data_IF_688761882131
#
_entry.id   IF_688761882131
#
_cell.length_a   1.000
_cell.length_b   1.000
_cell.length_c   1.000
_cell.angle_alpha   90.00
_cell.angle_beta   90.00
_cell.angle_gamma   90.00
#
_symmetry.space_group_name_H-M   'P 1'
#
loop_
_entity.id
_entity.type
_entity.pdbx_description
1 polymer ?
#
# COMPACT_ATOMS: atom_id res chain seq x y z
N UNK A 1 21.29 -30.09 33.51
CA UNK A 1 20.42 -28.94 33.22
C UNK A 1 20.90 -28.05 34.10
N UNK A 2 22.72 -27.72 33.81
CA UNK A 2 23.75 -26.89 34.43
C UNK A 2 23.81 -25.62 32.97
N UNK A 3 24.16 -26.42 32.22
CA UNK A 3 24.51 -25.37 30.85
C UNK A 3 23.91 -24.11 30.86
N UNK A 4 22.21 -24.44 30.94
CA UNK A 4 21.05 -23.01 30.81
C UNK A 4 21.52 -21.78 31.64
N UNK A 5 21.84 -22.19 32.68
CA UNK A 5 21.98 -20.95 33.71
C UNK A 5 23.19 -20.17 34.01
N UNK A 6 24.28 -20.96 33.06
CA UNK A 6 25.72 -20.19 32.82
C UNK A 6 25.65 -19.18 31.88
N UNK A 7 24.65 -19.56 30.65
CA UNK A 7 24.46 -18.40 29.57
C UNK A 7 23.40 -17.23 30.15
N UNK A 8 22.24 -17.82 31.39
CA UNK A 8 21.54 -16.42 31.57
C UNK A 8 22.74 -15.31 32.54
N UNK A 9 23.48 -16.22 33.23
CA UNK A 9 24.38 -15.31 33.99
C UNK A 9 25.69 -14.35 33.34
N UNK A 10 25.63 -15.01 32.45
CA UNK A 10 26.86 -13.96 31.01
C UNK A 10 26.33 -13.24 30.69
N UNK A 11 24.60 -12.94 30.12
CA UNK A 11 24.05 -12.53 29.43
C UNK A 11 23.92 -11.11 30.05
N UNK A 12 23.51 -11.58 31.54
CA UNK A 12 22.93 -10.49 32.91
C UNK A 12 24.60 -9.62 33.13
N UNK A 13 25.52 -10.34 32.68
CA UNK A 13 26.91 -9.55 32.96
C UNK A 13 27.12 -8.44 31.62
N UNK A 14 26.97 -9.15 30.75
CA UNK A 14 27.29 -8.21 29.39
C UNK A 14 26.49 -7.28 29.19
N UNK A 15 24.93 -7.15 29.72
CA UNK A 15 24.18 -6.07 29.40
C UNK A 15 24.66 -5.14 30.94
N UNK A 16 25.06 -5.22 31.75
CA UNK A 16 25.77 -4.72 33.14
C UNK A 16 26.81 -3.82 32.51
N UNK A 17 28.12 -4.53 31.88
CA UNK A 17 29.21 -3.84 31.45
C UNK A 17 28.75 -2.94 30.06
N UNK A 18 27.50 -3.28 29.24
CA UNK A 18 27.19 -2.37 28.51
C UNK A 18 26.45 -0.87 28.77
N UNK A 19 25.86 -0.61 29.47
CA UNK A 19 25.31 0.06 30.71
C UNK A 19 25.92 0.90 31.53
N UNK A 20 27.03 0.21 31.97
CA UNK A 20 28.60 1.06 32.62
C UNK A 20 28.92 2.06 31.47
N UNK A 21 29.28 1.07 30.05
CA UNK A 21 30.23 1.54 28.80
C UNK A 21 29.22 3.05 28.53
N UNK A 22 27.69 2.89 28.57
CA UNK A 22 27.12 3.91 28.18
C UNK A 22 27.01 5.24 29.41
N UNK A 23 26.94 4.76 30.32
CA UNK A 23 26.82 5.94 31.31
C UNK A 23 28.22 6.54 30.98
N UNK A 24 29.21 5.92 31.04
CA UNK A 24 30.98 6.28 30.91
C UNK A 24 30.90 7.16 29.44
N UNK A 25 30.64 6.49 28.60
CA UNK A 25 30.79 7.52 27.32
C UNK A 25 29.92 8.84 27.36
N UNK A 26 28.52 8.82 27.95
CA UNK A 26 28.19 10.01 28.19
C UNK A 26 28.39 11.12 28.98
N UNK A 27 29.08 10.82 30.22
CA UNK A 27 30.26 11.21 30.89
C UNK A 27 31.59 12.53 30.57
N UNK A 28 31.95 11.27 29.39
CA UNK A 28 33.48 11.69 28.81
C UNK A 28 33.86 12.24 27.16
N UNK A 29 31.93 12.27 26.76
CA UNK A 29 31.83 12.79 25.30
C UNK A 29 30.47 13.47 25.14
N UNK A 30 30.42 14.56 25.56
CA UNK A 30 29.45 15.24 25.74
C UNK A 30 28.70 15.89 24.37
N UNK A 31 29.50 15.70 23.23
CA UNK A 31 29.59 15.93 21.91
C UNK A 31 28.43 15.42 20.63
N UNK A 32 28.07 14.03 21.65
CA UNK A 32 27.84 12.97 20.46
C UNK A 32 26.22 12.97 20.02
N UNK A 33 25.11 14.29 20.99
CA UNK A 33 24.22 13.87 20.57
C UNK A 33 23.70 15.52 20.71
N UNK A 34 23.61 16.15 19.39
CA UNK A 34 22.78 17.49 19.17
C UNK A 34 21.16 16.94 18.67
N UNK A 35 20.78 17.19 19.50
CA UNK A 35 19.20 17.31 18.91
C UNK A 35 19.02 18.48 17.59
N UNK A 36 19.30 18.18 16.34
CA UNK A 36 18.94 19.47 15.28
C UNK A 36 17.36 20.07 15.58
N UNK A 37 17.77 21.24 16.07
CA UNK A 37 16.46 23.11 16.01
C UNK A 37 16.49 22.47 14.34
N UNK A 38 15.19 21.65 13.99
CA UNK A 38 14.86 22.34 12.68
C UNK A 38 13.83 23.73 12.65
N UNK A 39 14.33 24.96 12.35
CA UNK A 39 13.53 26.08 12.42
C UNK A 39 12.55 25.84 12.26
N UNK A 40 10.53 26.17 13.15
CA UNK A 40 9.70 26.25 12.35
C UNK A 40 9.51 27.77 11.70
N UNK A 41 9.33 27.11 10.80
CA UNK A 41 9.07 28.12 9.35
C UNK A 41 7.43 27.62 9.80
N UNK A 42 6.02 28.37 10.33
CA UNK A 42 4.96 28.52 10.00
C UNK A 42 4.57 28.72 9.22
N UNK A 43 4.28 27.82 8.43
CA UNK A 43 3.22 27.23 6.80
C UNK A 43 2.08 28.04 7.57
N UNK A 44 2.01 29.08 7.10
CA UNK A 44 0.09 29.73 7.14
C UNK A 44 -0.40 28.97 6.02
N UNK A 45 -1.87 28.74 6.42
CA UNK A 45 -3.01 27.91 5.80
C UNK A 45 -2.47 26.81 4.64
N UNK A 46 -2.22 26.00 4.36
CA UNK A 46 -1.78 25.18 3.15
C UNK A 46 -3.12 24.43 3.05
N UNK A 47 -3.63 24.29 2.64
CA UNK A 47 -5.03 23.55 2.47
C UNK A 47 -4.25 21.89 2.45
N UNK A 48 -4.90 21.32 3.10
CA UNK A 48 -4.47 19.90 3.18
C UNK A 48 -4.75 19.35 1.67
N UNK A 49 -3.90 18.85 1.25
CA UNK A 49 -3.95 18.10 -0.37
C UNK A 49 -4.56 17.21 -0.39
N UNK A 50 -6.08 17.63 -0.49
CA UNK A 50 -7.16 16.63 -0.72
C UNK A 50 -7.10 15.35 -0.68
N UNK A 51 -7.01 14.13 -0.44
CA UNK A 51 -6.63 12.68 -0.54
C UNK A 51 -7.42 12.33 -2.07
N UNK A 52 -6.47 12.12 -3.09
CA UNK A 52 -7.47 12.04 -4.35
C UNK A 52 -8.34 10.96 -4.45
N UNK A 53 -9.08 10.92 -4.47
CA UNK A 53 -10.55 9.83 -4.56
C UNK A 53 -10.33 9.18 -5.87
N UNK A 54 -10.21 8.00 -5.83
CA UNK A 54 -10.50 6.97 -7.18
C UNK A 54 -11.90 6.43 -7.05
N UNK A 55 -12.26 6.65 -8.55
CA UNK A 55 -13.35 6.00 -8.92
C UNK A 55 -13.45 5.10 -9.58
N UNK A 56 -14.04 4.15 -9.90
CA UNK A 56 -14.48 3.52 -11.01
C UNK A 56 -15.04 4.28 -12.58
N UNK A 57 -13.94 3.70 -13.50
CA UNK A 57 -14.10 4.24 -14.37
C UNK A 57 -15.67 4.20 -15.39
N UNK A 58 -16.19 3.02 -15.31
CA UNK A 58 -16.90 2.74 -15.76
C UNK A 58 -18.87 3.33 -15.38
N UNK A 59 -18.64 4.32 -14.28
CA UNK A 59 -20.26 4.17 -13.41
C UNK A 59 -19.62 5.49 -12.31
N UNK A 60 -18.16 5.99 -12.32
CA UNK A 60 -17.88 7.24 -11.47
C UNK A 60 -18.29 6.46 -9.59
N UNK A 61 -18.68 5.02 -9.12
CA UNK A 61 -18.31 4.87 -8.14
C UNK A 61 -17.04 4.99 -7.39
N UNK A 62 -17.08 5.60 -6.15
CA UNK A 62 -16.00 5.62 -5.05
C UNK A 62 -15.80 4.52 -4.85
N UNK A 63 -13.93 4.18 -5.30
CA UNK A 63 -13.56 3.20 -4.85
C UNK A 63 -12.46 3.06 -4.12
N UNK A 64 -11.65 3.79 -3.62
CA UNK A 64 -10.92 3.71 -2.94
C UNK A 64 -10.03 5.23 -2.83
N UNK A 65 -9.60 5.59 -1.94
CA UNK A 65 -8.37 7.26 -1.34
C UNK A 65 -7.51 6.81 -1.74
N UNK A 66 -6.74 7.46 -2.38
CA UNK A 66 -4.86 7.71 -2.77
C UNK A 66 -4.15 7.32 -1.90
N UNK A 67 -4.70 7.84 -0.50
CA UNK A 67 -3.90 7.04 0.88
C UNK A 67 -3.59 5.65 1.06
N UNK A 68 -4.97 5.02 0.42
CA UNK A 68 -4.71 3.25 0.33
C UNK A 68 -3.96 2.98 -0.79
N UNK A 69 -3.82 3.26 -1.50
CA UNK A 69 -2.24 2.74 -2.40
C UNK A 69 -0.88 2.39 -1.88
N UNK A 70 -0.76 0.78 -1.59
CA UNK A 70 0.03 0.52 -0.99
C UNK A 70 0.96 -0.30 -2.10
N UNK A 71 2.32 -0.47 -1.98
CA UNK A 71 3.16 -1.08 -3.26
C UNK A 71 3.08 -2.22 -2.71
N UNK A 72 2.93 -3.95 -3.25
CA UNK A 72 3.56 -5.31 -3.03
C UNK A 72 4.13 -5.23 -4.25
N UNK A 73 5.56 -5.56 -4.08
CA UNK A 73 5.96 -6.12 -5.41
C UNK A 73 6.14 -7.73 -5.65
N UNK A 74 6.24 -7.71 -6.74
CA UNK A 74 6.07 -9.08 -7.41
C UNK A 74 6.88 -9.48 -8.59
N UNK A 75 8.09 -10.81 -8.11
CA UNK A 75 9.04 -11.00 -8.84
C UNK A 75 8.60 -11.54 -10.32
N UNK A 76 6.83 -11.81 -10.73
CA UNK A 76 6.51 -12.14 -11.54
C UNK A 76 5.53 -11.29 -12.44
N UNK A 77 6.11 -9.95 -12.19
CA UNK A 77 5.64 -8.76 -13.13
C UNK A 77 6.71 -8.66 -14.00
N UNK A 78 5.91 -8.71 -15.21
CA UNK A 78 6.68 -8.44 -16.59
C UNK A 78 7.43 -7.22 -16.59
N UNK A 79 7.18 -6.12 -15.95
CA UNK A 79 7.35 -4.57 -16.26
C UNK A 79 7.08 -3.86 -14.97
N UNK A 80 7.56 -2.76 -14.60
CA UNK A 80 7.22 -2.07 -13.28
C UNK A 80 7.60 -0.52 -13.83
N UNK A 81 6.70 0.09 -13.45
CA UNK A 81 7.30 1.67 -13.89
C UNK A 81 6.50 2.40 -12.81
N UNK A 82 6.96 3.65 -12.65
CA UNK A 82 6.79 4.87 -11.44
C UNK A 82 5.80 5.78 -12.21
N UNK A 83 4.31 5.82 -11.97
CA UNK A 83 3.75 7.01 -12.52
C UNK A 83 3.41 7.57 -11.32
N UNK A 84 2.77 8.96 -11.79
CA UNK A 84 3.21 10.57 -10.77
C UNK A 84 1.25 10.61 -10.96
N UNK A 85 0.75 10.66 -9.92
CA UNK A 85 -0.30 11.66 -8.99
C UNK A 85 -0.46 12.96 -9.59
N UNK A 86 -1.57 13.42 -9.16
CA UNK A 86 -1.47 14.74 -9.16
C UNK A 86 -1.45 15.17 -7.72
N UNK A 87 -0.35 16.06 -7.01
CA UNK A 87 0.05 15.66 -6.11
C UNK A 87 1.18 15.36 -5.49
N UNK A 88 1.86 14.76 -6.63
CA UNK A 88 3.15 14.61 -6.31
C UNK A 88 3.42 12.91 -5.35
N UNK A 89 2.65 12.25 -5.38
CA UNK A 89 2.65 10.74 -4.87
C UNK A 89 2.85 10.08 -5.81
N UNK A 90 4.20 9.45 -6.00
CA UNK A 90 4.36 7.97 -6.93
C UNK A 90 3.30 6.67 -6.85
N UNK A 91 3.22 6.83 -8.33
CA UNK A 91 2.10 5.03 -7.84
C UNK A 91 3.00 4.00 -8.85
N UNK A 92 3.20 3.10 -8.06
CA UNK A 92 3.83 1.61 -8.92
C UNK A 92 2.99 1.21 -9.90
N UNK A 93 2.96 0.84 -10.88
CA UNK A 93 2.17 0.30 -11.71
C UNK A 93 3.37 -1.29 -11.96
N UNK A 94 2.62 -2.07 -12.05
CA UNK A 94 2.90 -3.89 -12.77
C UNK A 94 2.18 -4.52 -13.86
N UNK A 95 3.03 -4.66 -14.52
CA UNK A 95 2.28 -5.34 -15.63
C UNK A 95 2.19 -6.83 -14.82
N UNK A 96 1.38 -7.49 -15.20
CA UNK A 96 0.86 -8.82 -15.73
C UNK A 96 0.76 -9.59 -16.70
N UNK A 97 0.94 -10.85 -16.91
CA UNK A 97 0.36 -11.53 -18.28
C UNK A 97 -0.72 -13.06 -17.58
N UNK A 98 -1.80 -13.11 -17.71
CA UNK A 98 -2.25 -14.13 -16.87
C UNK A 98 -1.89 -15.54 -17.98
N UNK A 99 -2.78 -16.87 -18.22
CA UNK A 99 -2.49 -18.08 -18.42
C UNK A 99 -2.98 -18.18 -19.97
N UNK A 100 -4.09 -17.04 -20.31
CA UNK A 100 -4.56 -16.79 -21.61
C UNK A 100 -3.59 -15.89 -22.39
N UNK A 101 -2.48 -14.92 -22.01
CA UNK A 101 -1.97 -14.26 -22.83
C UNK A 101 -2.43 -12.73 -22.51
N UNK A 102 -3.21 -12.70 -22.02
CA UNK A 102 -4.02 -11.50 -21.49
C UNK A 102 -2.57 -10.48 -21.02
N UNK A 103 -2.67 -9.41 -20.55
CA UNK A 103 -2.16 -8.58 -20.06
C UNK A 103 -2.82 -7.49 -19.42
N UNK A 104 -2.27 -7.25 -17.74
CA UNK A 104 -2.93 -6.17 -17.17
C UNK A 104 -1.83 -5.67 -16.36
N UNK A 105 -2.44 -3.90 -16.43
CA UNK A 105 -1.64 -3.27 -15.51
C UNK A 105 -2.27 -2.75 -14.59
N UNK A 106 -1.95 -3.00 -13.49
CA UNK A 106 -2.30 -2.99 -11.79
C UNK A 106 -1.38 -2.38 -11.14
N UNK A 107 -2.35 -1.42 -9.92
CA UNK A 107 -1.67 -0.94 -9.03
C UNK A 107 -2.76 -1.78 -7.69
N UNK A 108 -1.30 -1.77 -6.68
CA UNK A 108 -2.02 -2.25 -5.20
C UNK A 108 -2.51 -1.08 -4.07
N UNK A 109 -3.41 -1.91 -3.31
CA UNK A 109 -3.98 -1.06 -2.72
C UNK A 109 -4.27 -1.66 -0.90
N UNK A 110 -4.19 -1.25 -0.07
CA UNK A 110 -4.74 -1.62 1.37
C UNK A 110 -6.15 -1.96 1.50
N UNK A 111 -6.84 -0.91 1.09
CA UNK A 111 -8.28 -1.03 1.30
C UNK A 111 -8.92 -0.72 -0.34
N UNK A 112 -9.95 -1.01 -0.54
CA UNK A 112 -10.68 -0.43 -1.58
C UNK A 112 -12.26 -1.19 -2.13
N UNK A 113 -13.09 -0.10 -1.37
CA UNK A 113 -14.85 -0.22 -2.06
C UNK A 113 -14.64 -1.77 -3.23
N UNK A 114 -15.13 -2.57 -2.94
CA UNK A 114 -15.34 -3.79 -4.31
C UNK A 114 -16.04 -4.96 -3.76
N UNK A 115 -16.76 -5.81 -4.57
CA UNK A 115 -17.33 -7.08 -4.08
C UNK A 115 -15.68 -7.98 -4.71
N UNK A 116 -16.26 -9.00 -3.63
CA UNK A 116 -14.79 -9.81 -3.66
C UNK A 116 -15.62 -11.28 -4.02
N UNK A 117 -15.30 -12.10 -4.99
CA UNK A 117 -15.90 -13.34 -5.50
C UNK A 117 -15.42 -14.76 -4.83
N UNK A 118 -15.29 -14.76 -3.74
CA UNK A 118 -14.68 -15.61 -2.88
C UNK A 118 -15.08 -17.00 -3.52
N UNK A 119 -14.30 -18.78 -3.17
CA UNK A 119 -13.22 -18.77 -2.85
C UNK A 119 -12.17 -18.03 -3.30
N UNK A 120 -11.05 -18.09 -2.33
CA UNK A 120 -9.83 -17.57 -3.20
C UNK A 120 -8.85 -18.90 -4.10
N UNK A 121 -8.35 -18.43 -4.81
CA UNK A 121 -7.60 -19.32 -5.62
C UNK A 121 -6.19 -19.01 -5.76
N UNK A 122 -5.59 -20.50 -5.74
CA UNK A 122 -4.29 -20.25 -5.50
C UNK A 122 -3.31 -20.80 -7.09
N UNK A 123 -3.78 -20.96 -7.69
CA UNK A 123 -3.37 -21.13 -9.40
C UNK A 123 -3.25 -20.11 -9.74
N UNK A 124 -2.24 -19.82 -10.48
CA UNK A 124 -1.55 -18.37 -11.56
C UNK A 124 -1.51 -17.41 -10.59
N UNK A 125 -1.40 -17.43 -9.30
CA UNK A 125 -1.29 -15.98 -8.71
C UNK A 125 0.19 -15.18 -8.90
N UNK A 126 0.16 -13.66 -9.42
CA UNK A 126 1.01 -13.15 -9.79
C UNK A 126 1.76 -12.60 -8.52
N UNK A 127 1.01 -13.09 -7.32
CA UNK A 127 1.90 -12.67 -6.34
C UNK A 127 2.49 -14.16 -5.33
N UNK A 128 3.62 -14.81 -5.33
CA UNK A 128 3.85 -15.80 -4.57
C UNK A 128 3.35 -15.58 -2.96
N UNK A 129 3.28 -16.83 -2.58
CA UNK A 129 2.32 -16.67 -1.38
C UNK A 129 1.23 -16.12 -0.95
N UNK A 130 0.82 -15.67 -1.97
CA UNK A 130 -1.28 -15.19 -2.00
C UNK A 130 -1.90 -15.95 -2.78
N UNK A 131 -3.15 -15.91 -2.41
CA UNK A 131 -4.38 -16.70 -2.76
C UNK A 131 -5.04 -15.46 -3.80
N UNK A 132 -5.73 -15.82 -4.65
CA UNK A 132 -6.67 -14.57 -5.20
C UNK A 132 -8.11 -14.49 -5.34
N UNK A 133 -8.91 -13.48 -5.48
CA UNK A 133 -10.22 -13.72 -5.79
C UNK A 133 -10.82 -12.11 -7.16
N UNK A 134 -11.50 -12.37 -7.73
CA UNK A 134 -11.78 -11.66 -8.75
C UNK A 134 -12.31 -10.72 -7.80
N UNK A 135 -12.42 -9.27 -7.91
CA UNK A 135 -12.90 -8.11 -7.15
C UNK A 135 -13.85 -7.04 -8.62
N UNK A 136 -14.91 -7.25 -8.22
CA UNK A 136 -15.80 -6.30 -9.55
C UNK A 136 -16.22 -4.75 -8.31
N UNK A 137 -16.92 -3.82 -9.17
CA UNK A 137 -17.61 -2.78 -8.61
C UNK A 137 -18.94 -2.93 -7.89
N UNK A 138 -19.63 -2.83 -6.67
CA UNK A 138 -20.21 -3.20 -6.00
C UNK A 138 -21.51 -2.52 -6.82
N UNK A 139 -21.25 -1.00 -7.41
CA UNK A 139 -22.34 -0.67 -8.22
C UNK A 139 -22.69 -1.15 -10.14
N UNK A 140 -21.63 -0.76 -10.48
CA UNK A 140 -21.82 -2.07 -11.97
C UNK A 140 -21.22 -3.10 -12.30
N UNK A 141 -20.91 -3.69 -11.37
CA UNK A 141 -20.68 -5.23 -11.28
C UNK A 141 -19.42 -5.28 -12.51
N UNK A 142 -18.96 -4.52 -12.81
CA UNK A 142 -17.58 -4.49 -13.82
C UNK A 142 -16.45 -4.98 -13.37
N UNK A 143 -15.87 -5.93 -13.64
CA UNK A 143 -14.61 -6.38 -12.66
C UNK A 143 -13.40 -5.42 -12.78
N UNK A 144 -12.92 -5.24 -11.63
CA UNK A 144 -11.96 -4.39 -11.24
C UNK A 144 -10.38 -4.61 -11.31
N UNK A 145 -10.53 -5.99 -10.74
CA UNK A 145 -9.22 -6.84 -10.37
C UNK A 145 -9.09 -7.87 -9.65
N UNK A 146 -8.31 -8.03 -8.71
CA UNK A 146 -8.34 -8.97 -7.72
C UNK A 146 -8.15 -8.84 -6.35
N UNK A 147 -8.51 -9.23 -5.37
CA UNK A 147 -7.92 -9.40 -3.97
C UNK A 147 -7.20 -10.42 -3.92
N UNK A 148 -6.30 -10.00 -3.07
CA UNK A 148 -5.02 -11.35 -2.34
C UNK A 148 -4.80 -11.38 -0.78
N UNK A 149 -4.97 -12.87 -0.33
CA UNK A 149 -4.97 -13.00 0.96
C UNK A 149 -3.88 -14.03 1.27
N UNK A 150 -3.43 -14.36 2.57
CA UNK A 150 -1.98 -15.24 2.46
C UNK A 150 -2.53 -16.59 2.31
N UNK A 151 -1.74 -17.36 1.55
CA UNK A 151 -1.94 -19.23 0.70
C UNK A 151 -2.44 -20.16 2.42
N UNK A 152 -2.27 -19.67 3.09
CA UNK A 152 -2.49 -20.71 4.68
C UNK A 152 -3.94 -19.97 5.31
N UNK A 153 -4.47 -18.63 4.49
CA UNK A 153 -5.92 -18.55 5.08
C UNK A 153 -6.47 -19.58 4.82
N UNK A 154 -8.29 -19.20 5.26
CA UNK A 154 -9.07 -20.08 4.63
C UNK A 154 -9.63 -19.58 3.65
N UNK A 155 -10.06 -20.43 2.12
CA UNK A 155 -10.26 -19.49 1.07
C UNK A 155 -11.81 -19.12 1.01
N UNK A 156 -12.59 -18.19 1.94
CA UNK A 156 -13.20 -17.78 2.03
C UNK A 156 -13.38 -16.94 3.70
N UNK A 157 -13.52 -15.89 3.32
CA UNK A 157 -13.20 -14.42 4.44
C UNK A 157 -14.29 -13.19 4.72
N UNK A 158 -14.34 -13.25 5.75
CA UNK A 158 -15.55 -12.19 5.89
C UNK A 158 -15.09 -10.65 5.32
N UNK A 159 -15.50 -10.01 4.68
CA UNK A 159 -15.23 -8.58 4.92
C UNK A 159 -13.94 -7.86 5.33
N UNK A 160 -14.54 -7.81 6.67
CA UNK A 160 -14.08 -7.12 7.93
C UNK A 160 -12.30 -8.10 8.19
N UNK A 161 -12.78 -9.07 8.40
CA UNK A 161 -11.13 -9.87 8.91
C UNK A 161 -10.39 -9.38 7.31
N UNK A 162 -10.64 -9.25 6.04
CA UNK A 162 -9.74 -8.86 4.55
C UNK A 162 -9.11 -7.56 5.23
N UNK A 163 -9.95 -6.52 5.04
CA UNK A 163 -9.92 -5.62 5.49
C UNK A 163 -9.08 -4.66 6.66
N UNK A 164 -9.11 -5.69 8.28
CA UNK A 164 -8.40 -5.25 8.99
C UNK A 164 -7.24 -5.64 9.02
N UNK A 165 -6.66 -6.79 7.65
CA UNK A 165 -5.56 -7.56 7.83
C UNK A 165 -4.22 -6.17 7.22
N UNK A 166 -3.33 -7.00 7.71
CA UNK A 166 -2.12 -5.96 7.10
C UNK A 166 -1.38 -6.86 5.76
N UNK A 167 -1.96 -7.85 6.38
CA UNK A 167 -1.46 -9.41 5.18
C UNK A 167 -2.21 -9.64 3.99
N UNK A 168 -3.36 -8.44 3.64
CA UNK A 168 -4.05 -8.68 2.55
C UNK A 168 -4.18 -7.51 1.48
N UNK A 169 -4.11 -7.53 0.64
CA UNK A 169 -4.10 -6.05 -0.43
C UNK A 169 -5.24 -6.35 -1.60
N UNK A 170 -5.19 -5.39 -2.38
CA UNK A 170 -6.44 -5.67 -3.89
C UNK A 170 -4.82 -5.04 -4.74
N UNK A 171 -5.18 -5.76 -6.06
CA UNK A 171 -4.53 -5.24 -7.10
C UNK A 171 -5.50 -5.04 -8.42
N UNK A 172 -6.09 -3.58 -8.51
CA UNK A 172 -6.71 -3.04 -9.48
C UNK A 172 -6.48 -2.93 -10.63
N UNK A 173 -6.62 -3.04 -11.79
CA UNK A 173 -6.55 -2.73 -13.25
C UNK A 173 -6.61 -1.10 -13.36
N UNK A 174 -5.29 -0.54 -13.87
CA UNK A 174 -5.46 1.01 -13.88
C UNK A 174 -6.32 1.09 -14.77
N UNK A 175 -6.49 1.07 -15.76
CA UNK A 175 -7.28 1.45 -16.80
C UNK A 175 -9.07 1.57 -16.41
N UNK A 176 -9.25 0.79 -15.60
CA UNK A 176 -10.51 1.07 -14.91
C UNK A 176 -10.89 1.74 -13.49
N UNK A 177 -9.62 2.59 -13.45
CA UNK A 177 -10.09 3.29 -12.41
C UNK A 177 -9.56 5.19 -13.33
N UNK A 178 -10.58 6.16 -12.37
CA UNK A 178 -10.31 7.54 -12.96
C UNK A 178 -9.61 8.56 -11.76
N UNK A 179 -9.33 8.97 -11.95
CA UNK A 179 -9.04 10.00 -10.28
C UNK A 179 -10.42 11.21 -10.79
N UNK A 180 -10.99 11.18 -9.90
CA UNK A 180 -11.72 12.10 -9.32
C UNK A 180 -11.64 14.14 -9.67
N UNK A 181 -10.26 14.40 -9.60
CA UNK A 181 -9.48 15.67 -10.02
C UNK A 181 -9.23 15.43 -11.70
N UNK A 182 -9.08 14.66 -12.07
CA UNK A 182 -9.21 14.17 -13.61
C UNK A 182 -10.34 14.70 -14.15
N UNK A 183 -11.12 13.68 -13.36
CA UNK A 183 -12.89 13.38 -14.31
C UNK A 183 -13.45 15.36 -14.08
N UNK A 184 -13.04 16.08 -12.86
CA UNK A 184 -13.53 16.99 -12.48
C UNK A 184 -13.14 18.15 -13.59
N UNK A 185 -11.76 17.94 -13.73
CA UNK A 185 -11.20 18.85 -14.53
C UNK A 185 -11.87 19.00 -16.71
N UNK A 186 -12.28 17.70 -16.74
CA UNK A 186 -13.43 17.47 -17.75
C UNK A 186 -14.95 18.33 -18.34
N UNK A 187 -15.13 18.70 -16.93
CA UNK A 187 -16.18 18.96 -16.84
C UNK A 187 -15.92 21.06 -17.21
N UNK A 188 -15.00 21.42 -17.11
CA UNK A 188 -14.74 22.96 -17.15
C UNK A 188 -14.79 23.14 -18.70
N UNK A 189 -16.09 24.58 -19.37
CA UNK A 189 -15.87 24.71 -20.48
C UNK A 189 -13.95 25.81 -20.79
N UNK A 190 -13.60 24.85 -21.43
CA UNK A 190 -12.28 26.29 -22.13
C UNK A 190 -12.43 27.65 -22.41
N UNK A 191 -11.67 28.37 -21.99
CA UNK A 191 -11.69 30.06 -21.97
C UNK A 191 -12.17 30.24 -23.72
N UNK A 192 -11.21 29.16 -24.57
CA UNK A 192 -11.12 29.33 -25.88
C UNK A 192 -13.11 29.24 -26.54
N UNK A 193 -13.94 28.82 -25.70
CA UNK A 193 -14.91 28.42 -25.74
C UNK A 193 -16.40 29.46 -25.00
N UNK A 194 -15.53 30.38 -24.24
CA UNK A 194 -16.49 31.50 -23.77
C UNK A 194 -16.18 33.09 -24.86
N UNK A 195 -16.87 32.64 -25.45
CA UNK A 195 -17.45 33.91 -26.62
C UNK A 195 -17.86 35.10 -25.77
#
# INVERSE_FOLDING_TARGET
>A
MVHKRSLRLLVKQLERLIMQYISFALLFHPAAYQPGEACAAVAEGGTSSAATLLLCRACGHELAVGTDINFVPSRLALSSRNDTSIGGRRINVQLFENPHGHQFEVITFRKANVTQHWPANKHFSWFPGFSWTAATCPRCKTHLGWAFQPTDWPDTITENRFEESEHTFLALITQRLLREDFASSLLVTPQSFKS
#
